data_IF_440452936072
#
_entry.id   IF_440452936072
#
_cell.length_a   1.000
_cell.length_b   1.000
_cell.length_c   1.000
_cell.angle_alpha   90.00
_cell.angle_beta   90.00
_cell.angle_gamma   90.00
#
_symmetry.space_group_name_H-M   'P 1'
#
loop_
_entity.id
_entity.type
_entity.pdbx_description
1 polymer ?
#
# COMPACT_ATOMS: atom_id res chain seq x y z
N UNK A 1 -10.31 34.39 -15.08
CA UNK A 1 -9.62 32.77 -14.66
C UNK A 1 -7.88 33.49 -14.69
N UNK A 2 -7.03 33.45 -13.58
CA UNK A 2 -5.73 32.99 -13.87
C UNK A 2 -5.15 31.66 -14.68
N UNK A 3 -4.56 31.70 -15.35
CA UNK A 3 -4.28 30.52 -16.10
C UNK A 3 -2.93 30.29 -15.41
N UNK A 4 -2.58 29.07 -15.00
CA UNK A 4 -0.96 28.62 -14.51
C UNK A 4 0.28 29.19 -15.04
N UNK A 5 1.10 29.49 -14.95
CA UNK A 5 2.50 29.69 -15.87
C UNK A 5 2.55 28.78 -17.02
N UNK A 6 2.51 27.08 -16.24
CA UNK A 6 2.98 26.69 -17.13
C UNK A 6 1.79 25.86 -18.40
N UNK A 7 0.54 26.27 -17.88
CA UNK A 7 -0.57 26.24 -19.30
C UNK A 7 -0.65 27.31 -20.24
N UNK A 8 0.17 28.59 -20.04
CA UNK A 8 0.28 29.73 -20.90
C UNK A 8 1.93 29.66 -21.35
N UNK A 9 2.77 28.91 -20.49
CA UNK A 9 4.09 28.46 -21.45
C UNK A 9 3.45 27.32 -22.82
N UNK A 10 2.69 26.48 -22.29
CA UNK A 10 2.30 25.07 -23.14
C UNK A 10 1.44 25.79 -24.60
N UNK A 11 1.01 27.21 -24.40
CA UNK A 11 -0.37 27.46 -24.98
C UNK A 11 1.15 28.23 -26.40
N UNK A 12 1.90 29.28 -25.87
CA UNK A 12 3.00 30.13 -26.52
C UNK A 12 3.69 29.32 -27.33
N UNK A 13 4.10 27.92 -26.89
CA UNK A 13 5.08 26.74 -27.00
C UNK A 13 3.79 26.89 -28.54
N UNK A 14 3.17 25.95 -28.61
CA UNK A 14 1.82 25.63 -29.40
C UNK A 14 1.89 26.62 -30.63
N UNK A 15 1.49 27.70 -29.61
CA UNK A 15 1.02 28.84 -31.11
C UNK A 15 2.74 29.27 -31.81
N UNK A 16 3.84 29.40 -30.91
CA UNK A 16 4.80 29.57 -31.96
C UNK A 16 5.56 28.93 -33.27
N UNK A 17 5.33 26.99 -32.98
CA UNK A 17 5.39 26.03 -33.68
C UNK A 17 3.96 26.12 -34.47
N UNK A 18 3.08 26.48 -34.40
CA UNK A 18 1.88 26.73 -35.73
C UNK A 18 1.96 27.82 -36.29
N UNK A 19 3.05 28.66 -36.30
CA UNK A 19 3.13 30.19 -37.01
C UNK A 19 4.79 29.65 -37.61
N UNK A 20 5.75 28.83 -37.33
CA UNK A 20 6.63 28.85 -37.98
C UNK A 20 7.01 26.95 -38.67
N UNK A 21 7.41 26.68 -39.92
CA UNK A 21 7.47 26.43 -40.62
C UNK A 21 8.84 25.28 -39.94
N UNK A 22 8.47 23.69 -39.68
CA UNK A 22 10.03 22.92 -39.43
C UNK A 22 10.14 22.77 -37.92
N UNK A 23 11.60 22.56 -37.74
CA UNK A 23 11.89 21.70 -36.55
C UNK A 23 12.62 23.43 -35.61
N UNK A 24 12.04 23.38 -34.48
CA UNK A 24 12.38 24.66 -33.56
C UNK A 24 13.13 24.10 -32.61
N UNK A 25 14.42 24.82 -32.47
CA UNK A 25 14.78 24.50 -31.20
C UNK A 25 15.18 25.07 -29.98
N UNK A 26 15.44 23.92 -29.03
CA UNK A 26 14.71 24.99 -27.18
C UNK A 26 15.53 25.81 -26.99
N UNK A 27 16.92 26.40 -27.78
CA UNK A 27 17.25 27.81 -27.86
C UNK A 27 16.54 28.57 -28.27
N UNK A 28 16.11 28.46 -29.57
CA UNK A 28 15.23 29.20 -30.40
C UNK A 28 14.05 29.66 -29.37
N UNK A 29 13.57 28.69 -29.09
CA UNK A 29 11.88 28.58 -28.15
C UNK A 29 12.33 29.57 -27.00
N UNK A 30 13.35 29.20 -26.70
CA UNK A 30 13.86 29.98 -25.55
C UNK A 30 14.03 31.68 -25.18
N UNK A 31 14.76 31.83 -26.36
CA UNK A 31 14.74 33.19 -26.85
C UNK A 31 13.85 33.78 -27.15
N UNK A 32 12.91 33.50 -28.31
CA UNK A 32 11.43 34.16 -29.03
C UNK A 32 10.63 34.27 -27.39
N UNK A 33 10.31 33.11 -26.54
CA UNK A 33 9.54 33.32 -26.00
C UNK A 33 10.03 34.08 -24.71
N UNK A 34 10.85 34.16 -24.00
CA UNK A 34 11.61 34.33 -22.97
C UNK A 34 11.33 33.38 -21.69
N UNK A 35 11.34 32.26 -22.21
CA UNK A 35 11.03 30.78 -21.11
C UNK A 35 12.41 30.30 -21.09
N UNK A 36 12.69 29.88 -19.95
CA UNK A 36 14.07 29.17 -19.46
C UNK A 36 13.94 28.03 -19.83
N UNK A 37 15.55 27.40 -20.37
CA UNK A 37 15.42 26.22 -21.32
C UNK A 37 14.73 24.92 -20.71
N UNK A 38 15.23 24.82 -19.14
CA UNK A 38 14.54 23.82 -18.37
C UNK A 38 12.94 23.71 -18.58
N UNK A 39 12.60 24.92 -18.54
CA UNK A 39 10.84 24.58 -18.67
C UNK A 39 10.21 24.56 -19.99
N UNK A 40 10.84 24.84 -20.83
CA UNK A 40 10.61 24.13 -22.26
C UNK A 40 10.58 22.76 -22.38
N UNK A 41 11.69 22.09 -21.96
CA UNK A 41 11.60 20.77 -21.90
C UNK A 41 10.94 20.32 -21.15
N UNK A 42 10.72 20.74 -19.94
CA UNK A 42 9.55 20.41 -18.85
C UNK A 42 8.08 19.95 -19.70
N UNK A 43 7.71 21.45 -19.89
CA UNK A 43 6.24 21.59 -21.46
C UNK A 43 6.24 21.00 -22.18
N UNK A 44 7.39 20.47 -22.61
CA UNK A 44 7.13 19.92 -24.17
C UNK A 44 7.51 18.27 -23.88
N UNK A 45 8.14 18.14 -22.63
CA UNK A 45 7.57 16.75 -22.50
C UNK A 45 6.32 16.53 -22.50
N UNK A 46 5.14 16.89 -21.81
CA UNK A 46 4.36 16.66 -21.32
C UNK A 46 3.00 17.32 -22.87
N UNK A 47 3.71 17.66 -23.52
CA UNK A 47 3.05 18.08 -25.01
C UNK A 47 3.25 16.79 -26.00
N UNK A 48 4.58 16.10 -25.81
CA UNK A 48 4.91 15.33 -26.51
C UNK A 48 3.89 13.75 -25.93
N UNK A 49 3.85 13.91 -25.05
CA UNK A 49 3.35 12.39 -24.01
C UNK A 49 1.94 12.87 -24.69
N UNK A 50 1.14 13.76 -24.59
CA UNK A 50 -0.37 14.04 -25.35
C UNK A 50 0.34 14.37 -26.54
N UNK A 51 0.87 13.49 -27.40
CA UNK A 51 1.18 14.16 -29.11
C UNK A 51 0.34 15.20 -29.29
N UNK A 52 0.76 16.31 -29.03
CA UNK A 52 0.52 17.00 -29.63
C UNK A 52 1.54 17.96 -30.48
N UNK A 53 3.06 17.33 -29.88
CA UNK A 53 4.15 17.83 -30.58
C UNK A 53 5.16 16.77 -31.12
N UNK A 54 5.59 16.73 -31.87
CA UNK A 54 7.19 15.56 -31.82
C UNK A 54 8.58 16.31 -31.70
N UNK A 55 8.88 15.78 -30.80
CA UNK A 55 10.65 16.24 -30.23
C UNK A 55 11.58 15.26 -31.42
N UNK A 56 12.60 15.52 -32.16
CA UNK A 56 13.76 15.13 -33.03
C UNK A 56 14.96 15.29 -31.86
N UNK A 57 15.55 14.32 -31.88
CA UNK A 57 17.24 14.12 -31.09
C UNK A 57 18.18 14.67 -32.20
N UNK A 58 19.28 15.29 -32.00
CA UNK A 58 20.55 15.70 -32.68
C UNK A 58 20.87 17.05 -32.87
N UNK A 59 21.83 16.94 -33.90
CA UNK A 59 22.58 18.23 -34.20
C UNK A 59 21.35 19.41 -34.29
N UNK A 60 20.31 18.91 -35.34
CA UNK A 60 19.28 20.11 -36.21
C UNK A 60 18.38 19.52 -35.09
N UNK A 61 17.92 18.74 -33.73
CA UNK A 61 17.05 18.55 -33.16
C UNK A 61 15.93 19.52 -32.17
N UNK A 62 14.90 19.37 -32.10
CA UNK A 62 14.02 20.41 -31.52
C UNK A 62 12.26 19.83 -31.84
N UNK A 63 11.55 20.33 -31.99
CA UNK A 63 10.32 20.48 -31.37
C UNK A 63 9.52 21.00 -33.00
N UNK A 64 8.28 20.28 -33.69
CA UNK A 64 7.61 20.47 -34.29
C UNK A 64 6.25 19.92 -33.74
N UNK A 65 5.08 20.56 -34.33
CA UNK A 65 3.74 19.83 -34.08
C UNK A 65 3.45 18.57 -34.40
N UNK A 66 2.71 17.50 -34.16
CA UNK A 66 2.71 16.14 -34.64
C UNK A 66 1.02 16.11 -34.92
N UNK A 67 0.01 17.36 -35.50
CA UNK A 67 -0.61 17.48 -36.01
C UNK A 67 -1.11 18.73 -37.03
N UNK A 68 -1.45 19.06 -37.64
CA UNK A 68 -1.93 20.04 -38.10
C UNK A 68 -2.53 21.28 -36.95
N UNK A 69 -2.32 22.57 -36.77
CA UNK A 69 -2.64 23.47 -36.31
C UNK A 69 -3.83 23.45 -35.68
N UNK A 70 -4.69 23.57 -36.49
CA UNK A 70 -6.35 23.88 -36.85
C UNK A 70 -7.20 22.55 -36.36
N UNK A 71 -5.97 21.24 -36.16
CA UNK A 71 -6.88 20.30 -35.31
C UNK A 71 -6.40 20.31 -33.61
N UNK A 72 -5.75 21.15 -33.44
CA UNK A 72 -5.15 21.62 -32.20
C UNK A 72 -5.88 22.43 -31.02
N UNK A 73 -6.95 22.09 -30.09
CA UNK A 73 -8.06 22.92 -29.67
C UNK A 73 -6.85 23.52 -28.50
N UNK A 74 -7.30 24.50 -27.54
CA UNK A 74 -7.00 25.11 -26.61
C UNK A 74 -7.20 23.99 -25.29
N UNK A 75 -8.60 23.61 -25.48
CA UNK A 75 -9.03 23.14 -24.58
C UNK A 75 -8.05 21.84 -24.53
N UNK A 76 -7.85 21.04 -25.36
CA UNK A 76 -6.89 20.02 -25.20
C UNK A 76 -5.35 20.29 -24.96
N UNK A 77 -4.94 21.39 -25.51
CA UNK A 77 -3.17 21.71 -24.21
C UNK A 77 -3.72 22.33 -22.84
N UNK A 78 -4.58 22.71 -22.67
CA UNK A 78 -5.21 22.77 -20.97
C UNK A 78 -5.38 21.44 -20.56
N UNK A 79 -6.10 20.28 -21.23
CA UNK A 79 -6.29 19.15 -20.64
C UNK A 79 -5.46 18.96 -20.48
N UNK A 80 -4.35 18.52 -21.55
CA UNK A 80 -2.94 18.01 -21.23
C UNK A 80 -2.40 18.33 -19.86
N UNK A 81 -2.42 20.14 -19.50
CA UNK A 81 -1.36 20.04 -18.50
C UNK A 81 -2.07 19.88 -17.58
N UNK A 82 -3.49 19.80 -17.15
CA UNK A 82 -4.43 19.32 -15.85
C UNK A 82 -4.39 17.99 -15.63
N UNK A 83 -4.07 17.41 -16.74
CA UNK A 83 -3.82 15.90 -16.26
C UNK A 83 -2.67 15.30 -15.56
N UNK A 84 -1.58 15.95 -16.58
CA UNK A 84 -0.58 16.08 -16.02
C UNK A 84 0.08 16.25 -14.72
N UNK A 85 -0.56 17.79 -14.69
CA UNK A 85 -0.28 18.36 -13.17
C UNK A 85 -0.70 17.53 -12.24
N UNK A 86 -2.16 17.02 -12.31
CA UNK A 86 -2.62 15.83 -11.55
C UNK A 86 -1.71 14.86 -10.98
N UNK A 87 -1.07 14.24 -12.52
CA UNK A 87 -0.11 12.69 -12.20
C UNK A 87 1.27 12.83 -11.96
N UNK A 88 1.44 14.32 -11.66
CA UNK A 88 2.66 14.82 -11.09
C UNK A 88 2.42 15.13 -9.30
N UNK A 89 1.20 15.12 -9.24
CA UNK A 89 0.59 15.70 -8.09
C UNK A 89 0.76 14.77 -6.88
N UNK A 90 0.32 13.26 -8.01
CA UNK A 90 0.15 12.09 -7.36
C UNK A 90 1.24 11.15 -6.74
N UNK A 91 2.30 11.14 -7.72
CA UNK A 91 3.41 11.09 -7.60
C UNK A 91 4.56 11.51 -6.59
N UNK A 92 3.92 12.83 -6.20
CA UNK A 92 4.51 13.63 -4.98
C UNK A 92 3.95 13.49 -4.10
N UNK A 93 2.49 13.07 -4.01
CA UNK A 93 1.83 12.73 -2.65
C UNK A 93 2.56 11.26 -2.46
N UNK A 94 2.51 10.55 -3.18
CA UNK A 94 3.17 8.81 -3.02
C UNK A 94 4.73 8.78 -2.56
N UNK A 95 5.47 9.84 -2.86
CA UNK A 95 6.82 10.08 -2.48
C UNK A 95 6.67 10.85 -0.96
N UNK A 96 5.91 11.55 -0.67
CA UNK A 96 5.80 11.90 0.44
C UNK A 96 5.37 11.44 1.60
N UNK A 97 4.59 10.26 1.02
CA UNK A 97 3.93 8.83 1.65
C UNK A 97 5.49 8.05 2.11
N UNK A 98 5.55 7.80 1.00
CA UNK A 98 7.17 6.78 0.81
C UNK A 98 8.44 7.44 1.68
N UNK A 99 8.73 8.86 2.01
CA UNK A 99 9.60 9.51 2.45
C UNK A 99 10.68 9.68 1.07
N UNK A 100 10.80 9.63 0.44
CA UNK A 100 11.45 9.61 -0.59
C UNK A 100 11.75 10.91 -1.24
N UNK A 101 10.95 12.13 -0.88
CA UNK A 101 11.42 13.57 -1.19
C UNK A 101 12.36 14.19 -0.55
N UNK A 102 13.40 15.52 -0.89
CA UNK A 102 13.86 16.16 0.16
C UNK A 102 12.99 17.22 1.10
N UNK A 103 13.64 17.19 1.94
CA UNK A 103 12.89 18.19 3.38
C UNK A 103 12.55 19.35 2.46
N UNK A 104 12.66 20.50 1.82
CA UNK A 104 11.98 21.37 0.75
C UNK A 104 10.57 20.42 0.37
N UNK A 105 10.77 19.47 -0.42
CA UNK A 105 9.98 19.10 -1.40
C UNK A 105 8.78 18.65 -0.59
N UNK A 106 9.00 17.99 0.75
CA UNK A 106 8.04 17.49 1.79
C UNK A 106 7.41 18.68 2.34
N UNK A 107 7.60 19.49 2.68
CA UNK A 107 7.50 20.81 2.77
C UNK A 107 6.41 21.88 1.77
N UNK A 108 7.02 21.54 0.46
CA UNK A 108 6.27 21.97 -0.35
C UNK A 108 5.00 21.22 -0.52
N UNK A 109 4.97 20.05 -0.52
CA UNK A 109 4.08 19.43 -1.07
C UNK A 109 2.77 19.27 0.41
N UNK A 110 3.28 19.24 1.21
CA UNK A 110 2.64 19.13 3.04
C UNK A 110 2.01 19.95 2.57
N UNK A 111 2.11 21.33 2.42
CA UNK A 111 1.88 22.90 2.19
C UNK A 111 0.34 22.85 1.14
N UNK A 112 0.89 22.20 -0.07
CA UNK A 112 -0.18 22.09 -1.37
C UNK A 112 -1.38 21.12 -0.33
N UNK A 113 -1.36 20.50 -0.10
CA UNK A 113 -1.95 19.34 1.31
C UNK A 113 -2.55 19.99 2.33
N UNK A 114 -2.09 20.66 2.04
CA UNK A 114 -2.36 21.69 3.74
C UNK A 114 -2.60 20.89 5.19
N UNK A 115 -1.28 20.09 4.69
CA UNK A 115 -1.08 19.00 6.26
C UNK A 115 0.64 20.18 7.02
N UNK A 116 0.08 20.34 8.66
CA UNK A 116 0.78 20.56 8.98
C UNK A 116 1.49 19.58 10.32
N UNK A 117 2.79 20.14 10.56
CA UNK A 117 3.49 18.78 11.48
C UNK A 117 3.17 18.68 12.75
N UNK A 118 1.94 19.44 13.64
CA UNK A 118 1.03 19.22 14.66
C UNK A 118 -0.03 17.92 14.06
N UNK A 119 -0.68 17.86 12.90
CA UNK A 119 -1.60 17.39 12.80
C UNK A 119 -1.21 15.72 13.23
N UNK A 120 -2.48 15.19 13.49
CA UNK A 120 -2.65 13.62 13.55
C UNK A 120 -2.63 12.84 12.45
N UNK A 121 -1.73 12.17 12.15
CA UNK A 121 -2.04 11.79 10.67
C UNK A 121 -2.02 10.12 10.80
N UNK A 122 -2.16 9.64 9.35
CA UNK A 122 -2.46 7.96 9.69
C UNK A 122 -2.48 7.56 8.19
N UNK A 123 -2.08 6.45 8.14
CA UNK A 123 -1.92 5.99 6.29
C UNK A 123 -2.55 4.61 6.27
N UNK A 124 -2.85 4.42 5.30
CA UNK A 124 -3.99 3.58 4.71
C UNK A 124 -3.49 3.33 3.56
N UNK A 125 -3.19 1.28 3.69
CA UNK A 125 -3.17 0.97 2.30
C UNK A 125 -3.94 0.48 1.98
N UNK A 126 -4.67 0.81 0.64
CA UNK A 126 -5.56 -0.56 -0.39
C UNK A 126 -4.78 -1.44 -1.17
N UNK A 127 -4.62 -2.34 -1.29
CA UNK A 127 -4.11 -2.99 -2.27
C UNK A 127 -5.06 -4.46 -2.88
N UNK A 128 -4.67 -4.28 -4.13
CA UNK A 128 -5.50 -5.24 -4.69
C UNK A 128 -4.41 -6.52 -5.27
N UNK A 129 -5.24 -7.73 -5.33
CA UNK A 129 -4.15 -9.23 -5.76
C UNK A 129 -5.24 -9.84 -6.51
N UNK A 130 -4.56 -9.76 -7.84
CA UNK A 130 -5.18 -11.35 -8.72
C UNK A 130 -5.07 -12.43 -7.81
N UNK A 131 -6.14 -13.20 -7.92
CA UNK A 131 -6.24 -14.89 -7.21
C UNK A 131 -5.43 -15.88 -8.02
N UNK A 132 -5.32 -15.09 -9.31
CA UNK A 132 -4.52 -16.33 -9.88
C UNK A 132 -2.84 -17.05 -9.50
N UNK A 133 -2.19 -17.95 -9.72
CA UNK A 133 -0.83 -18.41 -9.87
C UNK A 133 -0.58 -17.36 -10.15
N UNK A 134 -0.01 -16.70 -11.33
CA UNK A 134 0.77 -16.03 -11.82
C UNK A 134 0.81 -14.64 -11.26
N UNK A 135 -0.19 -14.21 -10.28
CA UNK A 135 -0.09 -12.48 -9.54
C UNK A 135 0.08 -11.32 -10.70
N UNK A 136 -0.42 -11.86 -12.06
CA UNK A 136 -1.00 -10.75 -12.81
C UNK A 136 -2.62 -10.68 -13.29
N UNK A 137 -2.42 -9.55 -13.28
CA UNK A 137 -3.83 -8.86 -13.79
C UNK A 137 -4.14 -9.14 -14.96
N UNK A 138 -5.08 -9.30 -15.52
CA UNK A 138 -5.98 -9.55 -16.78
C UNK A 138 -6.48 -7.88 -17.23
N UNK A 139 -6.45 -8.04 -18.32
CA UNK A 139 -7.26 -7.24 -18.84
C UNK A 139 -8.60 -6.80 -18.29
N UNK A 140 -9.24 -7.78 -18.15
CA UNK A 140 -10.29 -7.30 -17.44
C UNK A 140 -10.31 -7.01 -15.85
N UNK A 141 -9.33 -8.10 -15.30
CA UNK A 141 -9.01 -7.63 -13.74
C UNK A 141 -8.62 -5.81 -13.55
N UNK A 142 -7.73 -5.63 -14.77
CA UNK A 142 -6.96 -4.20 -14.60
C UNK A 142 -8.41 -3.51 -14.81
N UNK A 143 -9.34 -2.99 -15.88
CA UNK A 143 -10.64 -2.52 -15.53
C UNK A 143 -11.65 -2.54 -14.42
N UNK A 144 -11.46 -3.60 -13.58
CA UNK A 144 -11.76 -3.43 -11.63
C UNK A 144 -10.85 -2.62 -11.39
N UNK A 145 -9.59 -2.76 -11.04
CA UNK A 145 -9.27 -2.01 -10.35
C UNK A 145 -9.19 -0.58 -10.55
N UNK A 146 -9.81 -0.43 -11.81
CA UNK A 146 -9.96 1.24 -12.15
C UNK A 146 -11.25 1.57 -11.46
N UNK A 147 -12.68 0.91 -11.53
CA UNK A 147 -13.55 1.03 -10.98
C UNK A 147 -13.47 0.89 -9.42
N UNK A 148 -12.56 -0.16 -8.56
CA UNK A 148 -12.32 0.11 -7.19
C UNK A 148 -11.72 1.58 -6.94
N UNK A 149 -11.15 1.83 -7.50
CA UNK A 149 -10.15 3.64 -7.27
C UNK A 149 -10.95 4.54 -7.50
N UNK A 150 -12.25 4.57 -8.40
CA UNK A 150 -13.08 5.46 -8.54
C UNK A 150 -13.98 5.11 -7.34
N UNK A 151 -14.32 4.17 -6.90
CA UNK A 151 -15.18 3.74 -5.85
C UNK A 151 -14.60 4.22 -4.57
N UNK A 152 -13.56 4.14 -3.99
CA UNK A 152 -12.96 4.30 -3.19
C UNK A 152 -12.53 5.69 -3.07
N UNK A 153 -12.53 6.83 -4.42
CA UNK A 153 -12.28 8.35 -4.50
C UNK A 153 -14.05 8.93 -4.03
N UNK A 154 -15.08 8.52 -4.01
CA UNK A 154 -16.29 8.69 -3.78
C UNK A 154 -16.65 8.87 -2.42
N UNK A 155 -15.78 8.40 -1.59
CA UNK A 155 -15.68 7.44 0.06
C UNK A 155 -14.71 8.16 0.60
N UNK A 156 -13.64 8.69 0.15
CA UNK A 156 -12.67 9.03 0.86
C UNK A 156 -11.87 10.82 0.08
N UNK A 157 -11.32 11.65 0.72
CA UNK A 157 -10.77 12.68 0.25
C UNK A 157 -10.22 12.22 -0.86
N UNK A 158 -10.27 12.98 -1.97
CA UNK A 158 -9.51 13.29 -3.20
C UNK A 158 -8.44 13.80 -2.75
N UNK A 159 -8.35 15.08 -2.36
CA UNK A 159 -6.98 15.55 -1.81
C UNK A 159 -5.89 15.00 -0.97
N UNK A 160 -6.21 13.92 -0.44
CA UNK A 160 -5.25 12.95 0.56
C UNK A 160 -5.29 11.16 -0.13
N UNK A 161 -5.47 11.44 -1.60
CA UNK A 161 -5.73 9.89 -2.11
C UNK A 161 -5.17 9.91 -3.30
N UNK A 162 -3.61 8.97 -3.32
CA UNK A 162 -2.73 8.48 -4.39
C UNK A 162 -2.98 7.19 -4.76
N UNK A 163 -3.22 7.02 -6.63
CA UNK A 163 -2.71 5.55 -6.70
C UNK A 163 -2.12 5.45 -7.45
N UNK A 164 -1.33 3.77 -7.68
CA UNK A 164 -0.55 3.52 -8.49
C UNK A 164 -1.05 1.97 -9.21
N UNK A 165 -1.14 1.25 -10.26
CA UNK A 165 -1.78 0.29 -10.80
C UNK A 165 -2.59 -0.84 -10.15
N UNK A 166 -1.93 -1.08 -8.51
CA UNK A 166 -2.85 -2.35 -8.18
C UNK A 166 -2.55 -1.77 -6.38
N UNK A 167 -2.44 -0.42 -6.04
CA UNK A 167 -2.23 0.11 -4.47
C UNK A 167 -2.76 1.73 -4.71
N UNK A 168 -3.86 1.49 -4.17
CA UNK A 168 -4.49 2.96 -3.39
C UNK A 168 -3.48 3.32 -1.70
N UNK A 169 -3.36 4.65 -1.78
CA UNK A 169 -2.53 5.11 -0.49
C UNK A 169 -3.51 6.43 -0.19
N UNK A 170 -4.03 6.21 0.68
CA UNK A 170 -4.94 7.11 1.75
C UNK A 170 -3.86 7.69 3.07
N UNK A 171 -4.27 9.43 2.87
CA UNK A 171 -3.61 9.76 4.36
C UNK A 171 -4.67 10.26 4.61
N UNK A 172 -4.79 9.62 5.82
CA UNK A 172 -6.40 10.17 7.31
C UNK A 172 -5.30 11.40 7.88
N UNK A 173 -5.86 12.51 7.93
CA UNK A 173 -6.14 13.49 8.93
C UNK A 173 -7.20 13.25 10.20
N UNK A 174 -6.64 12.98 10.98
CA UNK A 174 -7.93 12.86 12.23
C UNK A 174 -8.70 13.99 12.37
N UNK A 175 -9.79 13.54 12.32
CA UNK A 175 -11.02 14.25 12.92
C UNK A 175 -11.30 14.18 14.41
N UNK A 176 -11.03 14.97 14.94
CA UNK A 176 -11.44 14.99 16.67
C UNK A 176 -13.01 14.19 17.10
N UNK A 177 -14.10 14.49 16.17
CA UNK A 177 -14.88 13.68 16.42
C UNK A 177 -15.54 12.32 15.77
N UNK A 178 -14.02 11.69 15.54
CA UNK A 178 -14.23 10.31 14.80
C UNK A 178 -13.05 9.63 15.71
N UNK A 179 -13.54 8.69 16.67
CA UNK A 179 -12.86 7.92 17.32
C UNK A 179 -12.17 6.97 16.41
N UNK A 180 -10.96 6.34 16.80
CA UNK A 180 -10.20 5.25 16.62
C UNK A 180 -10.93 4.01 15.59
N UNK A 181 -11.77 3.88 16.99
CA UNK A 181 -12.93 2.71 16.27
C UNK A 181 -13.72 2.57 15.31
N UNK A 182 -14.18 3.76 14.98
CA UNK A 182 -15.23 4.34 14.51
C UNK A 182 -14.57 4.46 13.00
N UNK A 183 -13.36 4.95 12.47
CA UNK A 183 -12.55 5.13 11.87
C UNK A 183 -12.10 3.36 11.51
N UNK A 184 -11.42 2.64 12.06
CA UNK A 184 -11.28 1.36 11.83
C UNK A 184 -12.43 0.54 10.87
N UNK A 185 -13.76 0.90 12.17
CA UNK A 185 -15.12 0.43 11.43
C UNK A 185 -15.53 0.62 10.26
N UNK A 186 -15.63 1.81 9.78
CA UNK A 186 -15.80 2.42 8.76
C UNK A 186 -14.71 1.82 7.73
N UNK A 187 -13.44 1.85 7.58
CA UNK A 187 -12.61 1.10 6.35
C UNK A 187 -13.15 -0.31 6.66
N UNK A 188 -12.84 -1.31 7.57
CA UNK A 188 -13.30 -2.31 7.55
C UNK A 188 -14.77 -2.83 6.38
N UNK A 189 -15.80 -1.89 6.92
CA UNK A 189 -17.45 -1.60 6.58
C UNK A 189 -16.90 -1.04 4.91
N UNK A 190 -16.24 -0.53 4.75
CA UNK A 190 -15.61 0.39 2.85
C UNK A 190 -15.15 -1.27 2.09
N UNK A 191 -14.22 -1.70 2.41
CA UNK A 191 -13.44 -3.01 2.35
C UNK A 191 -14.65 -3.93 1.65
N UNK A 192 -15.51 -4.22 3.20
CA UNK A 192 -16.39 -5.48 2.74
C UNK A 192 -17.47 -4.96 1.31
N UNK A 193 -17.94 -3.85 0.85
CA UNK A 193 -18.42 -3.11 0.42
C UNK A 193 -18.05 -3.42 -1.45
N UNK A 194 -16.86 -3.37 -1.31
CA UNK A 194 -16.26 -3.22 -2.35
C UNK A 194 -15.19 -4.83 -2.84
N UNK A 195 -15.26 -5.44 -1.73
CA UNK A 195 -14.81 -7.01 -2.11
C UNK A 195 -15.99 -8.01 -2.30
N UNK A 196 -17.41 -7.41 -1.97
CA UNK A 196 -18.36 -7.89 -2.35
C UNK A 196 -18.87 -7.63 -3.88
N UNK A 197 -18.70 -6.70 -4.18
CA UNK A 197 -18.84 -5.72 -5.69
C UNK A 197 -17.78 -6.68 -6.44
N UNK A 198 -16.66 -6.86 -6.45
CA UNK A 198 -15.38 -7.68 -7.02
C UNK A 198 -16.10 -8.89 -7.11
N UNK A 199 -16.54 -9.63 -5.99
CA UNK A 199 -17.46 -10.75 -5.86
C UNK A 199 -18.15 -10.87 -6.73
N UNK A 200 -19.32 -10.18 -6.71
CA UNK A 200 -20.42 -10.40 -7.77
C UNK A 200 -20.26 -10.05 -9.21
N UNK A 201 -18.87 -9.47 -9.69
CA UNK A 201 -18.56 -9.65 -10.75
C UNK A 201 -17.69 -10.47 -11.49
N UNK A 202 -17.42 -11.52 -10.61
CA UNK A 202 -16.32 -12.83 -10.52
C UNK A 202 -14.86 -12.30 -10.94
N UNK A 203 -14.67 -11.09 -10.37
CA UNK A 203 -13.30 -10.10 -10.54
C UNK A 203 -11.93 -11.29 -10.49
N UNK A 204 -12.19 -12.37 -9.72
CA UNK A 204 -10.90 -13.27 -9.12
C UNK A 204 -9.67 -12.19 -8.30
N UNK A 205 -10.06 -10.85 -7.62
CA UNK A 205 -9.35 -9.85 -6.75
C UNK A 205 -9.51 -9.72 -5.66
N UNK A 206 -8.63 -10.12 -4.84
CA UNK A 206 -8.46 -10.17 -2.99
C UNK A 206 -8.25 -8.39 -2.87
N UNK A 207 -8.96 -7.87 -2.13
CA UNK A 207 -9.18 -6.20 -1.51
C UNK A 207 -8.64 -6.30 -0.70
N UNK A 208 -7.79 -5.98 0.10
CA UNK A 208 -6.38 -5.97 1.40
C UNK A 208 -6.57 -4.83 1.40
N UNK A 209 -6.50 -4.76 3.16
CA UNK A 209 -6.23 -3.13 3.47
C UNK A 209 -5.06 -3.72 4.82
N UNK A 210 -3.92 -2.51 4.63
CA UNK A 210 -3.36 -2.02 5.97
C UNK A 210 -3.48 -0.76 6.16
N UNK A 211 -3.35 -0.72 7.49
CA UNK A 211 -3.90 0.48 8.08
C UNK A 211 -2.29 1.06 9.19
N UNK A 212 -1.60 2.21 9.06
CA UNK A 212 -0.31 2.31 9.83
C UNK A 212 -0.83 2.75 11.41
N UNK A 213 0.29 3.13 11.88
CA UNK A 213 0.16 3.62 13.06
C UNK A 213 -0.35 5.26 13.13
N UNK A 214 -1.01 5.70 14.11
CA UNK A 214 -0.84 6.99 14.34
C UNK A 214 0.61 7.52 14.21
N UNK A 215 0.70 8.74 13.77
CA UNK A 215 2.21 9.64 13.64
C UNK A 215 1.77 11.11 13.67
N UNK A 216 2.73 11.64 14.10
CA UNK A 216 2.42 13.33 14.14
C UNK A 216 3.39 14.10 13.32
N UNK A 217 2.64 14.76 12.65
CA UNK A 217 3.69 15.79 11.84
C UNK A 217 3.48 15.24 10.15
N UNK A 218 3.60 15.72 9.28
CA UNK A 218 3.77 14.96 7.69
C UNK A 218 4.88 13.87 7.67
N UNK A 219 6.38 14.75 8.54
CA UNK A 219 7.38 14.49 8.06
C UNK A 219 7.84 12.90 8.84
N UNK A 220 6.87 11.98 9.56
CA UNK A 220 6.66 10.86 10.06
C UNK A 220 5.65 10.29 9.34
N UNK A 221 5.22 10.66 8.18
CA UNK A 221 4.16 9.73 7.38
C UNK A 221 4.78 8.52 6.79
N UNK A 222 5.99 8.66 6.67
CA UNK A 222 6.80 6.96 6.09
C UNK A 222 6.90 6.24 7.25
N UNK A 223 6.61 6.78 8.15
CA UNK A 223 6.87 5.36 9.23
C UNK A 223 5.18 4.53 8.95
N UNK A 224 4.09 5.64 9.12
CA UNK A 224 2.65 5.01 9.27
C UNK A 224 2.91 3.68 7.81
N UNK A 225 2.93 4.78 6.74
CA UNK A 225 3.07 3.83 5.27
C UNK A 225 3.78 2.98 5.35
N UNK A 226 5.11 2.93 5.93
CA UNK A 226 6.01 1.24 6.30
C UNK A 226 4.73 0.51 7.02
N UNK A 227 4.65 1.07 8.12
CA UNK A 227 3.62 -0.08 8.84
C UNK A 227 2.50 -0.36 8.47
N UNK A 228 1.64 0.28 7.62
CA UNK A 228 0.16 0.08 6.70
C UNK A 228 0.83 -1.10 5.18
N UNK A 229 1.93 -1.15 5.12
CA UNK A 229 2.90 -1.84 3.87
C UNK A 229 3.33 -3.37 4.47
N UNK A 230 3.76 -3.00 5.87
CA UNK A 230 4.20 -4.43 6.56
C UNK A 230 3.19 -5.52 6.96
N UNK A 231 1.74 -4.72 7.48
CA UNK A 231 0.62 -4.97 7.40
C UNK A 231 0.00 -6.05 6.34
N UNK A 232 0.42 -5.12 4.86
CA UNK A 232 0.00 -6.31 4.11
C UNK A 232 0.64 -7.21 3.69
N UNK A 233 2.07 -7.17 3.78
CA UNK A 233 3.23 -8.12 3.28
C UNK A 233 2.85 -9.55 4.13
N UNK A 234 3.06 -9.47 5.49
CA UNK A 234 2.45 -10.40 6.49
C UNK A 234 1.32 -10.88 6.03
N UNK A 235 0.07 -10.37 5.95
CA UNK A 235 -1.36 -10.64 6.15
C UNK A 235 -1.44 -12.30 5.80
N UNK A 236 -0.73 -13.07 5.64
CA UNK A 236 -1.28 -14.58 5.59
C UNK A 236 -0.52 -14.82 6.90
N UNK A 237 0.21 -14.35 6.88
CA UNK A 237 1.26 -14.51 8.53
C UNK A 237 0.26 -14.44 10.10
N UNK A 238 -0.24 -13.22 9.70
CA UNK A 238 -1.24 -12.51 10.77
C UNK A 238 -2.59 -13.18 10.42
N UNK A 239 -3.32 -13.60 9.87
CA UNK A 239 -4.11 -14.20 9.75
C UNK A 239 -4.30 -15.69 10.42
N UNK A 240 -3.38 -16.65 10.35
CA UNK A 240 -2.71 -17.86 10.95
C UNK A 240 -2.70 -17.17 12.57
N UNK A 241 -1.92 -16.45 12.88
CA UNK A 241 -1.72 -15.70 14.21
C UNK A 241 -2.81 -15.54 14.82
N UNK A 242 -4.22 -15.09 13.92
CA UNK A 242 -5.05 -14.19 14.90
C UNK A 242 -6.18 -15.17 14.52
N UNK A 243 -6.16 -16.82 13.91
CA UNK A 243 -6.52 -17.66 13.60
C UNK A 243 -7.48 -17.50 12.64
N UNK A 244 -8.02 -15.93 11.86
CA UNK A 244 -9.06 -15.29 10.97
C UNK A 244 -8.34 -15.04 9.61
N UNK A 245 -8.72 -16.35 8.99
CA UNK A 245 -8.02 -16.81 7.72
C UNK A 245 -8.85 -15.64 6.44
N UNK A 246 -9.85 -15.53 6.91
CA UNK A 246 -10.64 -13.94 6.01
C UNK A 246 -10.61 -12.74 6.39
N UNK A 247 -9.36 -12.34 7.57
CA UNK A 247 -9.16 -11.53 7.59
C UNK A 247 -8.59 -10.52 6.74
N UNK A 248 -9.26 -9.30 6.04
CA UNK A 248 -8.72 -8.84 5.22
C UNK A 248 -8.34 -7.04 5.43
N UNK A 249 -8.45 -6.91 6.72
CA UNK A 249 -8.36 -5.70 7.40
C UNK A 249 -7.37 -5.60 8.16
N UNK A 250 -5.74 -5.12 8.60
CA UNK A 250 -5.11 -5.43 9.39
C UNK A 250 -4.95 -4.01 9.69
N UNK A 251 -4.62 -3.48 11.26
CA UNK A 251 -4.18 -2.58 12.08
C UNK A 251 -2.87 -3.08 12.17
N UNK A 252 -1.80 -1.95 12.03
CA UNK A 252 -0.97 -2.39 12.49
C UNK A 252 -0.08 -2.23 13.92
N UNK A 253 -1.42 -1.29 13.96
CA UNK A 253 -0.96 -0.31 15.65
C UNK A 253 -1.45 -1.79 16.80
N UNK A 254 -2.11 -2.23 16.24
CA UNK A 254 -2.61 -3.52 17.43
C UNK A 254 -2.29 -4.70 16.82
N UNK A 255 -0.79 -4.93 16.66
CA UNK A 255 0.10 -6.20 16.03
C UNK A 255 0.78 -6.42 17.71
N UNK A 256 1.28 -5.79 18.37
CA UNK A 256 2.40 -5.61 19.31
C UNK A 256 3.54 -5.93 19.09
N UNK A 257 4.26 -6.95 19.66
CA UNK A 257 5.30 -7.36 19.43
C UNK A 257 6.12 -7.52 17.73
N UNK A 258 4.89 -8.09 17.27
CA UNK A 258 4.26 -8.55 15.84
C UNK A 258 5.51 -7.50 15.04
N UNK A 259 5.48 -6.20 15.57
CA UNK A 259 6.13 -4.82 14.96
C UNK A 259 7.33 -4.85 15.04
N UNK A 260 7.84 -5.84 15.96
CA UNK A 260 9.43 -5.53 16.15
C UNK A 260 10.44 -6.68 15.40
N UNK A 261 9.29 -7.62 15.51
CA UNK A 261 10.12 -9.34 14.82
C UNK A 261 10.19 -9.07 13.46
N UNK A 262 9.20 -8.47 12.92
CA UNK A 262 9.42 -8.07 11.48
C UNK A 262 10.47 -7.01 10.79
N UNK A 263 11.06 -6.14 11.91
CA UNK A 263 12.23 -5.77 11.87
C UNK A 263 13.82 -6.45 11.79
N UNK A 264 14.07 -7.56 12.49
CA UNK A 264 14.67 -8.23 12.92
C UNK A 264 15.09 -9.31 11.54
N UNK A 265 15.85 -8.89 10.61
CA UNK A 265 16.29 -9.57 9.53
C UNK A 265 17.20 -11.11 9.78
N UNK A 266 17.51 -11.02 10.70
CA UNK A 266 18.66 -12.16 11.84
C UNK A 266 17.94 -13.25 11.98
N UNK A 267 17.76 -14.34 11.32
CA UNK A 267 17.08 -15.46 11.92
C UNK A 267 17.24 -16.42 13.12
N UNK A 268 18.68 -16.28 13.21
CA UNK A 268 18.95 -17.10 14.60
C UNK A 268 18.63 -15.99 15.83
N UNK A 269 18.89 -14.94 15.35
CA UNK A 269 18.42 -13.81 16.74
C UNK A 269 16.99 -13.88 16.54
N UNK A 270 15.91 -14.03 15.47
CA UNK A 270 14.77 -14.22 16.22
C UNK A 270 14.62 -16.03 17.03
N UNK A 271 15.36 -16.56 16.26
CA UNK A 271 15.57 -17.89 17.58
C UNK A 271 15.67 -17.64 18.48
N UNK A 272 16.43 -16.38 19.17
CA UNK A 272 17.18 -16.45 20.07
C UNK A 272 15.70 -16.27 21.29
N UNK A 273 14.74 -15.56 21.01
CA UNK A 273 13.39 -15.02 21.94
C UNK A 273 12.25 -16.41 21.82
N UNK A 274 12.83 -17.55 21.16
CA UNK A 274 11.34 -18.71 20.92
C UNK A 274 12.19 -19.43 22.44
N UNK A 275 11.06 -19.73 23.12
CA UNK A 275 10.90 -20.58 24.72
C UNK A 275 11.73 -21.74 24.26
N UNK A 276 12.49 -22.30 25.05
CA UNK A 276 13.26 -23.89 24.76
C UNK A 276 11.83 -24.94 24.38
N UNK A 277 10.74 -24.49 25.72
CA UNK A 277 9.56 -25.88 25.12
C UNK A 277 9.04 -25.74 23.89
N UNK A 278 9.10 -24.99 23.32
CA UNK A 278 8.59 -24.84 21.68
C UNK A 278 9.01 -24.78 20.78
N UNK A 279 10.98 -24.90 21.16
CA UNK A 279 11.35 -24.85 20.26
C UNK A 279 11.86 -26.66 19.64
N UNK A 280 11.94 -27.41 21.34
CA UNK A 280 11.82 -29.11 21.50
C UNK A 280 10.48 -29.60 20.93
N UNK A 281 9.23 -28.90 20.85
CA UNK A 281 7.83 -29.18 20.05
C UNK A 281 7.90 -29.22 18.46
N UNK A 282 8.81 -28.06 17.95
CA UNK A 282 9.04 -27.77 17.01
C UNK A 282 9.91 -28.47 16.42
N UNK A 283 10.61 -29.48 16.62
CA UNK A 283 12.49 -29.91 16.22
C UNK A 283 11.47 -31.57 16.07
N UNK A 284 10.64 -31.86 17.06
CA UNK A 284 9.49 -32.99 17.32
C UNK A 284 8.64 -33.19 15.65
N UNK A 285 8.21 -31.92 15.67
CA UNK A 285 6.94 -32.16 15.00
C UNK A 285 7.71 -32.48 13.64
N UNK A 286 8.84 -31.22 12.95
CA UNK A 286 9.25 -31.48 12.04
C UNK A 286 10.53 -33.07 11.90
N UNK A 287 10.73 -33.25 12.70
CA UNK A 287 11.62 -35.16 12.90
C UNK A 287 10.10 -36.08 12.56
N UNK A 288 9.04 -35.96 12.82
CA UNK A 288 7.58 -37.02 12.27
C UNK A 288 6.64 -36.73 11.96
N UNK A 289 6.98 -35.56 11.33
CA UNK A 289 5.80 -35.02 10.29
C UNK A 289 4.57 -34.66 11.32
N UNK A 290 4.76 -34.42 12.63
CA UNK A 290 3.56 -33.81 13.22
C UNK A 290 2.79 -32.87 13.10
N UNK A 291 1.47 -32.83 13.85
CA UNK A 291 0.62 -31.85 13.70
C UNK A 291 0.87 -31.27 15.15
N UNK A 292 1.78 -31.35 16.22
CA UNK A 292 1.34 -30.68 17.22
C UNK A 292 1.71 -29.47 17.71
N UNK A 293 2.14 -28.30 16.82
CA UNK A 293 2.82 -27.26 16.78
C UNK A 293 1.42 -26.42 16.11
N UNK A 294 0.76 -27.05 15.45
CA UNK A 294 -0.24 -26.33 14.29
C UNK A 294 -1.81 -26.87 15.76
N UNK A 295 -1.89 -27.82 16.69
CA UNK A 295 -2.88 -28.18 17.53
C UNK A 295 -2.58 -27.06 18.76
N UNK A 296 -1.95 -26.60 19.05
CA UNK A 296 -1.01 -25.83 20.33
C UNK A 296 -1.95 -24.27 19.93
N UNK A 297 -1.22 -24.08 18.35
CA UNK A 297 -1.71 -22.77 18.43
C UNK A 297 -3.30 -22.27 18.29
N UNK A 298 -3.96 -23.15 17.77
CA UNK A 298 -4.90 -23.67 17.23
C UNK A 298 -5.75 -23.80 18.67
N UNK A 299 -5.38 -24.62 19.70
CA UNK A 299 -6.01 -24.43 20.99
C UNK A 299 -5.63 -22.90 21.39
N UNK A 300 -4.94 -22.43 21.74
CA UNK A 300 -4.42 -21.28 22.00
C UNK A 300 -5.18 -19.85 21.81
N UNK A 301 -5.54 -20.22 19.60
CA UNK A 301 -6.15 -18.99 19.51
C UNK A 301 -8.07 -19.62 19.99
N UNK A 302 -8.05 -20.43 20.26
CA UNK A 302 -9.52 -20.92 20.58
C UNK A 302 -9.72 -20.84 22.35
N UNK A 303 -9.22 -19.61 22.75
CA UNK A 303 -9.40 -19.96 24.43
C UNK A 303 -9.31 -20.86 25.25
N UNK A 304 -7.95 -21.83 24.41
CA UNK A 304 -8.01 -22.95 25.32
C UNK A 304 -8.87 -24.03 25.50
N UNK A 305 -9.76 -24.06 24.47
CA UNK A 305 -11.28 -24.65 24.20
C UNK A 305 -10.82 -26.27 23.62
N UNK A 306 -10.95 -27.43 24.22
CA UNK A 306 -10.86 -28.75 23.55
C UNK A 306 -12.31 -28.82 22.46
N UNK A 307 -13.34 -28.12 22.97
CA UNK A 307 -14.40 -28.30 21.79
C UNK A 307 -14.36 -27.24 20.05
N UNK A 308 -13.71 -26.21 20.97
CA UNK A 308 -13.26 -25.15 19.47
C UNK A 308 -12.38 -25.65 19.13
N UNK A 309 -11.53 -25.67 19.32
CA UNK A 309 -10.44 -26.65 18.52
C UNK A 309 -10.23 -27.71 17.63
N UNK A 310 -11.17 -28.54 18.64
CA UNK A 310 -11.41 -29.88 17.32
C UNK A 310 -12.50 -29.52 16.35
N UNK A 311 -13.30 -28.55 16.50
CA UNK A 311 -13.77 -28.49 15.41
C UNK A 311 -13.55 -27.61 14.27
N UNK A 312 -12.38 -26.65 14.75
CA UNK A 312 -11.64 -25.90 13.85
C UNK A 312 -10.42 -26.71 13.08
N UNK A 313 -10.14 -27.93 13.77
CA UNK A 313 -9.21 -28.84 13.44
C UNK A 313 -9.91 -29.45 12.53
N UNK A 314 -11.11 -30.04 12.65
CA UNK A 314 -11.63 -30.85 12.13
C UNK A 314 -11.61 -32.47 12.66
N UNK A 315 -11.18 -33.00 14.08
CA UNK A 315 -11.10 -34.21 14.80
C UNK A 315 -11.43 -34.29 15.96
N UNK A 316 -11.62 -35.30 16.22
CA UNK A 316 -12.42 -35.72 17.35
C UNK A 316 -11.61 -34.58 18.82
N UNK A 317 -12.81 -34.51 19.69
CA UNK A 317 -11.95 -33.95 20.93
C UNK A 317 -11.37 -34.87 21.64
N UNK A 318 -10.88 -35.92 21.77
CA UNK A 318 -10.45 -36.76 22.24
C UNK A 318 -8.76 -36.80 21.57
N UNK A 319 -8.79 -36.72 20.44
CA UNK A 319 -7.63 -36.38 19.57
C UNK A 319 -6.85 -35.31 20.13
N UNK A 320 -7.33 -34.13 19.81
CA UNK A 320 -7.07 -32.77 20.67
C UNK A 320 -6.26 -33.45 22.30
N UNK A 321 -7.43 -33.41 23.37
CA UNK A 321 -6.78 -33.87 24.34
C UNK A 321 -5.33 -34.59 24.50
N UNK A 322 -5.60 -36.19 23.34
CA UNK A 322 -4.15 -36.27 23.17
C UNK A 322 -3.16 -35.41 22.70
N UNK A 323 -3.27 -34.89 21.99
CA UNK A 323 -2.20 -34.24 21.43
C UNK A 323 -1.63 -33.14 22.44
N UNK A 324 -2.94 -32.36 22.98
CA UNK A 324 -1.74 -31.85 24.18
C UNK A 324 -1.47 -32.33 24.89
N UNK A 325 -1.87 -33.55 25.70
CA UNK A 325 -0.83 -34.42 26.80
C UNK A 325 0.42 -34.72 25.83
N UNK A 326 0.22 -35.06 25.14
CA UNK A 326 1.65 -35.38 24.06
C UNK A 326 2.33 -33.75 24.14
N UNK A 327 1.69 -32.85 23.51
CA UNK A 327 2.69 -31.54 24.00
C UNK A 327 3.09 -31.35 24.93
N UNK A 328 2.44 -31.54 26.29
CA UNK A 328 3.08 -31.61 27.57
C UNK A 328 4.24 -32.42 27.91
N UNK A 329 4.07 -33.89 27.71
CA UNK A 329 5.20 -34.48 27.71
C UNK A 329 6.47 -34.47 27.02
N UNK A 330 6.32 -33.97 25.64
CA UNK A 330 8.06 -32.96 25.23
C UNK A 330 8.08 -32.29 25.28
N UNK A 331 7.19 -30.94 25.68
CA UNK A 331 7.70 -29.61 26.35
C UNK A 331 7.95 -29.36 27.37
N UNK A 332 7.15 -30.07 28.47
CA UNK A 332 7.19 -29.64 29.42
C UNK A 332 6.35 -28.54 30.16
N UNK A 333 5.62 -27.81 28.80
CA UNK A 333 4.75 -26.95 28.84
C UNK A 333 3.40 -26.43 30.03
N UNK A 334 3.73 -25.62 30.79
CA UNK A 334 2.31 -25.58 31.61
C UNK A 334 1.16 -24.52 31.16
N UNK A 335 0.08 -25.34 30.45
CA UNK A 335 -0.46 -24.51 29.60
C UNK A 335 -1.27 -23.20 31.20
N UNK A 336 -1.36 -23.21 32.59
CA UNK A 336 -2.24 -22.61 33.43
C UNK A 336 -0.95 -21.10 33.65
N UNK A 337 0.18 -21.66 33.18
CA UNK A 337 1.22 -20.31 33.92
C UNK A 337 0.58 -18.88 32.52
N UNK A 338 0.61 -17.96 32.86
CA UNK A 338 0.61 -16.82 31.97
C UNK A 338 1.75 -16.36 31.33
N UNK A 339 2.92 -16.30 31.92
CA UNK A 339 4.03 -15.93 31.32
C UNK A 339 4.49 -16.72 30.29
N UNK A 340 4.24 -18.33 30.59
CA UNK A 340 4.71 -19.17 29.55
C UNK A 340 3.89 -19.06 28.10
N UNK A 341 2.52 -19.21 28.78
CA UNK A 341 1.50 -18.66 27.67
C UNK A 341 1.93 -17.75 26.79
N UNK A 342 2.36 -16.88 27.15
CA UNK A 342 2.90 -15.18 26.50
C UNK A 342 3.98 -15.51 25.84
N UNK A 343 5.45 -16.17 26.35
CA UNK A 343 6.34 -16.38 25.53
C UNK A 343 6.32 -17.37 24.82
N UNK A 344 5.09 -18.30 24.86
CA UNK A 344 4.80 -19.41 23.77
C UNK A 344 4.39 -18.59 22.11
N UNK A 345 3.43 -17.79 22.51
CA UNK A 345 2.49 -16.91 21.81
C UNK A 345 3.80 -16.60 20.56
N UNK A 346 4.37 -15.87 21.74
CA UNK A 346 5.39 -15.00 21.14
C UNK A 346 6.61 -15.83 19.44
N UNK A 347 6.59 -16.82 20.42
CA UNK A 347 7.48 -17.82 19.69
C UNK A 347 7.06 -17.99 18.77
N UNK A 348 5.74 -18.95 18.92
CA UNK A 348 4.81 -18.97 17.45
C UNK A 348 4.64 -17.76 16.33
N UNK A 349 4.57 -16.46 16.90
CA UNK A 349 4.82 -15.42 15.69
C UNK A 349 6.00 -15.72 15.22
N UNK A 350 7.49 -15.84 16.16
CA UNK A 350 8.32 -15.77 15.55
C UNK A 350 8.60 -16.94 14.07
N UNK A 351 7.85 -18.31 14.40
CA UNK A 351 7.88 -18.92 13.60
C UNK A 351 7.57 -18.99 12.15
N UNK A 352 6.14 -18.50 12.07
CA UNK A 352 5.12 -17.91 11.48
C UNK A 352 5.85 -17.05 10.51
N UNK A 353 6.71 -16.34 10.86
CA UNK A 353 7.88 -15.15 10.80
C UNK A 353 8.89 -15.59 9.93
N UNK A 354 9.52 -16.71 10.50
CA UNK A 354 11.10 -17.49 9.83
C UNK A 354 10.49 -17.98 8.70
N UNK A 355 9.09 -19.28 8.58
CA UNK A 355 9.18 -19.96 7.29
C UNK A 355 8.25 -19.07 6.15
N UNK A 356 8.58 -17.47 6.58
CA UNK A 356 8.48 -16.78 5.09
C UNK A 356 9.65 -16.36 4.84
N UNK A 357 10.66 -16.14 5.30
CA UNK A 357 11.83 -15.65 5.16
C UNK A 357 12.60 -16.54 4.72
#
# INVERSE_FOLDING_TARGET
MKLKSSTDYAIRIVCYLATHNGMISTTELSKQLYIAPTYIHEVAKKLKDANIIVACEGVKGGYTLAKRAEDISLKEIVSCEEELDKKYQKDLEYRLSAGTLSSEEEDEVANILGLNDTDDLRVVTFRLLPKNKSGRFTSEQLRQTEIVEKELLRNLSKKYTTSNTNQIIYIYKKDEQISNLQFRLGIEELQKIIQNNLDKRSADIDFLVGIGKDVKGYSALKESFSDSKTALKYIHVIRKIIGDEDKSVVDCSKLGFFRTFVKISDKEELLSYVPESLQKLYEFDKQKNGELVDTLECFLNNKQSLKQTSNKLFVHYRTVSYRLEKIKEISSMDFDNPEEILAVRNGLIIYRLIETM
#
